data_IF_330809362575
#
_entry.id   IF_330809362575
#
_cell.length_a   1.000
_cell.length_b   1.000
_cell.length_c   1.000
_cell.angle_alpha   90.00
_cell.angle_beta   90.00
_cell.angle_gamma   90.00
#
_symmetry.space_group_name_H-M   'P 1'
#
loop_
_entity.id
_entity.type
_entity.pdbx_description
1 polymer ?
#
# COMPACT_ATOMS: atom_id res chain seq x y z
N UNK A 1 68.87 -67.06 33.01
CA UNK A 1 68.06 -67.26 33.97
C UNK A 1 68.28 -65.68 34.82
N UNK A 2 67.37 -64.68 34.97
CA UNK A 2 66.07 -64.93 34.97
C UNK A 2 65.10 -63.17 34.13
N UNK A 3 64.06 -63.71 34.69
CA UNK A 3 62.93 -62.27 34.10
C UNK A 3 63.52 -61.14 34.66
N UNK A 4 63.35 -59.63 33.98
CA UNK A 4 61.66 -59.34 33.23
C UNK A 4 61.16 -58.28 34.25
N UNK A 5 61.32 -57.44 34.13
CA UNK A 5 59.84 -56.47 33.97
C UNK A 5 60.24 -55.06 33.47
N UNK A 6 59.54 -54.48 32.05
CA UNK A 6 59.42 -53.43 31.68
C UNK A 6 58.73 -52.53 32.41
N UNK A 7 59.09 -51.55 33.12
CA UNK A 7 58.42 -50.01 33.33
C UNK A 7 57.62 -49.01 31.92
N UNK A 8 56.49 -49.31 31.41
CA UNK A 8 56.37 -48.08 30.45
C UNK A 8 56.10 -47.32 30.64
N UNK A 9 56.85 -46.24 30.59
CA UNK A 9 56.36 -44.88 30.74
C UNK A 9 54.76 -44.35 29.64
N UNK A 10 53.92 -44.09 31.16
CA UNK A 10 52.48 -43.75 30.65
C UNK A 10 52.75 -42.94 30.01
N UNK A 11 52.30 -42.28 28.92
CA UNK A 11 51.69 -41.33 28.66
C UNK A 11 50.89 -41.12 29.14
N UNK A 12 51.28 -39.47 29.71
CA UNK A 12 50.49 -38.79 30.59
C UNK A 12 49.17 -38.22 28.79
N UNK A 13 48.30 -38.49 28.75
CA UNK A 13 47.16 -38.65 27.53
C UNK A 13 46.69 -37.02 28.58
N UNK A 14 46.97 -36.22 27.32
CA UNK A 14 46.77 -34.50 27.41
C UNK A 14 45.49 -34.73 27.94
N UNK A 15 44.74 -34.07 29.00
CA UNK A 15 42.98 -33.68 28.83
C UNK A 15 42.45 -33.32 27.94
N UNK A 16 41.17 -33.89 27.20
CA UNK A 16 40.78 -33.21 26.19
C UNK A 16 40.18 -32.08 26.87
N UNK A 17 40.11 -30.94 25.75
CA UNK A 17 39.88 -29.95 26.13
C UNK A 17 38.44 -29.44 25.83
N UNK A 18 37.42 -30.74 25.49
CA UNK A 18 36.23 -30.62 25.18
C UNK A 18 35.51 -31.15 26.80
N UNK A 19 35.78 -31.11 27.74
CA UNK A 19 35.74 -30.79 29.16
C UNK A 19 35.50 -29.61 29.56
N UNK A 20 35.82 -28.25 29.11
CA UNK A 20 35.48 -27.26 29.46
C UNK A 20 33.98 -26.91 29.57
N UNK A 21 33.59 -26.89 30.76
CA UNK A 21 32.34 -26.26 31.53
C UNK A 21 31.58 -24.78 30.48
N UNK A 22 32.27 -24.07 30.36
CA UNK A 22 32.34 -22.88 28.92
C UNK A 22 32.18 -23.47 28.10
N UNK A 23 32.29 -23.57 27.40
CA UNK A 23 32.15 -24.25 25.78
C UNK A 23 30.77 -25.27 25.57
N UNK A 24 30.49 -26.06 26.71
CA UNK A 24 28.76 -26.69 26.75
C UNK A 24 27.61 -25.42 26.98
N UNK A 25 28.04 -24.54 28.27
CA UNK A 25 27.75 -23.69 28.41
C UNK A 25 27.15 -22.44 26.89
N UNK A 26 28.18 -22.77 25.93
CA UNK A 26 28.37 -21.72 24.92
C UNK A 26 26.72 -22.59 24.21
N UNK A 27 27.44 -23.80 23.54
CA UNK A 27 26.44 -24.76 22.73
C UNK A 27 24.88 -24.52 23.12
N UNK A 28 24.59 -24.67 24.93
CA UNK A 28 23.69 -24.85 25.10
C UNK A 28 22.52 -23.51 25.04
N UNK A 29 22.94 -22.20 25.32
CA UNK A 29 22.53 -21.10 24.64
C UNK A 29 22.43 -20.27 23.53
N UNK A 30 23.20 -20.98 22.99
CA UNK A 30 23.11 -20.88 21.46
C UNK A 30 22.10 -21.50 20.60
N UNK A 31 21.86 -22.73 21.21
CA UNK A 31 21.00 -23.92 20.82
C UNK A 31 19.47 -23.26 21.41
N UNK A 32 19.63 -22.80 22.28
CA UNK A 32 18.15 -22.35 23.28
C UNK A 32 17.69 -20.52 22.66
N UNK A 33 18.93 -20.07 21.81
CA UNK A 33 18.47 -19.05 20.78
C UNK A 33 18.26 -19.42 19.68
N UNK A 34 18.43 -20.64 19.09
CA UNK A 34 18.11 -20.85 17.72
C UNK A 34 16.25 -21.13 17.38
N UNK A 35 16.33 -22.02 18.98
CA UNK A 35 14.99 -22.74 18.83
C UNK A 35 13.94 -21.25 18.89
N UNK A 36 14.06 -20.44 19.94
CA UNK A 36 13.23 -19.34 20.39
C UNK A 36 13.34 -18.43 18.66
N UNK A 37 14.32 -18.52 17.76
CA UNK A 37 14.10 -17.62 16.67
C UNK A 37 13.71 -18.39 15.37
N UNK A 38 13.83 -19.71 15.78
CA UNK A 38 12.90 -20.59 14.73
C UNK A 38 11.69 -20.56 15.20
N UNK A 39 10.72 -20.87 16.16
CA UNK A 39 9.69 -20.53 16.61
C UNK A 39 9.07 -18.84 16.22
N UNK A 40 9.79 -18.09 16.99
CA UNK A 40 9.27 -17.00 16.42
C UNK A 40 8.99 -16.15 14.85
N UNK A 41 9.89 -17.17 14.21
CA UNK A 41 9.72 -16.92 12.58
C UNK A 41 8.36 -17.52 12.07
N UNK A 42 8.11 -18.78 12.95
CA UNK A 42 6.85 -19.27 12.64
C UNK A 42 5.61 -18.68 13.25
N UNK A 43 5.70 -18.41 14.27
CA UNK A 43 4.60 -17.07 15.06
C UNK A 43 4.82 -15.75 14.50
N UNK A 44 5.38 -15.35 14.03
CA UNK A 44 5.11 -14.45 13.07
C UNK A 44 5.09 -14.25 11.39
N UNK A 45 4.59 -15.68 11.29
CA UNK A 45 4.53 -15.76 9.96
C UNK A 45 3.85 -14.91 9.06
N UNK A 46 2.17 -14.28 9.43
CA UNK A 46 2.17 -13.68 8.87
C UNK A 46 2.09 -12.43 8.69
N UNK A 47 2.81 -11.64 9.68
CA UNK A 47 3.66 -10.69 9.50
C UNK A 47 5.03 -10.51 8.97
N UNK A 48 5.49 -11.34 8.88
CA UNK A 48 6.76 -11.62 8.01
C UNK A 48 6.16 -11.49 6.55
N UNK A 49 4.64 -12.47 5.92
CA UNK A 49 4.45 -12.41 4.85
C UNK A 49 3.81 -10.98 4.00
N UNK A 50 3.00 -10.64 5.22
CA UNK A 50 2.94 -9.19 4.95
C UNK A 50 4.19 -8.12 4.76
N UNK A 51 4.94 -7.86 5.51
CA UNK A 51 6.36 -7.33 5.25
C UNK A 51 6.72 -7.64 4.04
N UNK A 52 6.87 -8.76 3.22
CA UNK A 52 7.33 -9.28 1.82
C UNK A 52 6.62 -8.73 1.20
N UNK A 53 5.42 -8.81 0.72
CA UNK A 53 4.22 -8.91 -0.06
C UNK A 53 4.57 -7.10 -0.82
N UNK A 54 4.50 -6.72 0.31
CA UNK A 54 4.55 -4.85 0.38
C UNK A 54 5.69 -4.17 -0.30
N UNK A 55 6.66 -5.25 -0.83
CA UNK A 55 7.95 -4.65 -0.46
C UNK A 55 9.20 -5.44 -1.30
N UNK A 56 8.71 -6.21 -1.45
CA UNK A 56 9.28 -7.79 -2.39
C UNK A 56 10.46 -7.88 -2.30
N UNK A 57 11.59 -7.51 -1.76
CA UNK A 57 13.23 -7.16 -1.74
C UNK A 57 13.77 -8.60 -0.12
N UNK A 58 14.73 -8.80 -1.08
CA UNK A 58 15.30 -10.01 -0.06
C UNK A 58 16.07 -9.28 1.35
N UNK A 59 16.39 -8.26 1.02
CA UNK A 59 17.16 -7.14 2.27
C UNK A 59 15.99 -6.65 3.40
N UNK A 60 14.99 -6.67 3.17
CA UNK A 60 13.80 -6.48 4.19
C UNK A 60 13.20 -7.84 4.69
N UNK A 61 13.38 -9.07 4.19
CA UNK A 61 13.73 -10.28 5.43
C UNK A 61 14.46 -10.16 5.87
N UNK A 62 16.00 -9.88 5.22
CA UNK A 62 17.42 -10.16 6.11
C UNK A 62 16.94 -8.97 7.41
N UNK A 63 16.82 -7.68 6.90
CA UNK A 63 16.24 -6.71 8.24
C UNK A 63 15.20 -7.41 9.19
N UNK A 64 14.35 -7.97 9.05
CA UNK A 64 13.59 -8.52 9.86
C UNK A 64 13.87 -10.15 10.33
N UNK A 65 14.46 -10.35 9.89
CA UNK A 65 15.35 -11.61 10.84
C UNK A 65 15.81 -11.30 11.55
N UNK A 66 17.20 -10.21 11.28
CA UNK A 66 17.90 -9.28 12.42
C UNK A 66 17.24 -8.91 13.82
N UNK A 67 15.80 -8.45 13.37
CA UNK A 67 15.66 -7.55 14.40
C UNK A 67 15.09 -8.97 15.25
N UNK A 68 14.43 -10.01 14.61
CA UNK A 68 14.22 -11.29 15.52
C UNK A 68 15.15 -12.03 16.74
N UNK A 69 16.13 -12.32 15.86
CA UNK A 69 17.81 -12.75 16.50
C UNK A 69 18.03 -11.55 17.68
N UNK A 70 18.23 -10.29 17.32
CA UNK A 70 18.18 -9.34 18.30
C UNK A 70 17.66 -9.36 19.42
N UNK A 71 16.11 -9.34 19.42
CA UNK A 71 14.71 -9.05 20.23
C UNK A 71 15.30 -10.56 20.93
N UNK A 72 15.25 -11.81 20.40
CA UNK A 72 15.60 -12.98 21.23
C UNK A 72 16.63 -12.96 22.13
N UNK A 73 17.83 -12.55 21.36
CA UNK A 73 18.99 -12.51 22.37
C UNK A 73 19.07 -11.63 23.28
N UNK A 74 18.84 -10.35 23.58
CA UNK A 74 18.39 -9.83 24.19
C UNK A 74 17.08 -10.15 25.40
N UNK A 75 16.19 -10.92 25.57
CA UNK A 75 15.15 -11.67 26.27
C UNK A 75 15.93 -12.45 26.93
N UNK A 76 17.01 -12.98 26.45
CA UNK A 76 17.75 -14.56 26.72
C UNK A 76 18.84 -13.84 27.97
N UNK A 77 19.34 -12.72 27.63
CA UNK A 77 20.58 -12.22 28.22
C UNK A 77 19.87 -11.54 29.67
N UNK A 78 17.89 -11.26 29.54
CA UNK A 78 17.72 -10.71 31.23
C UNK A 78 17.25 -11.76 31.70
N UNK A 79 17.13 -13.02 30.80
CA UNK A 79 16.42 -13.99 32.19
C UNK A 79 17.39 -14.93 32.49
N UNK A 80 18.10 -15.09 32.37
CA UNK A 80 19.25 -16.19 32.67
C UNK A 80 20.72 -15.75 33.19
N UNK A 81 21.14 -14.75 33.97
CA UNK A 81 21.76 -14.24 34.57
C UNK A 81 22.67 -14.51 34.63
N UNK A 82 23.02 -16.11 35.47
CA UNK A 82 24.14 -16.96 36.13
C UNK A 82 24.35 -17.70 34.70
N UNK A 83 23.95 -17.22 33.21
CA UNK A 83 25.08 -18.28 31.46
C UNK A 83 25.50 -17.52 31.06
N UNK A 84 26.19 -16.08 31.09
CA UNK A 84 27.63 -14.92 30.86
C UNK A 84 28.15 -15.07 30.89
N UNK A 85 29.19 -15.51 30.99
CA UNK A 85 30.81 -15.21 31.56
C UNK A 85 30.99 -14.28 29.83
N UNK A 86 30.30 -14.30 29.01
CA UNK A 86 31.49 -13.42 27.38
C UNK A 86 30.82 -12.22 27.69
N UNK A 87 30.82 -11.38 27.99
CA UNK A 87 30.82 -9.80 27.84
C UNK A 87 31.13 -8.99 26.62
N UNK A 88 31.62 -9.92 25.73
CA UNK A 88 31.14 -9.66 24.18
C UNK A 88 30.23 -9.73 23.31
N UNK A 89 29.90 -8.44 22.05
CA UNK A 89 28.59 -8.43 21.48
C UNK A 89 29.03 -10.26 20.41
N UNK A 90 27.72 -10.66 20.00
CA UNK A 90 28.19 -11.68 19.37
C UNK A 90 28.25 -11.53 17.77
N UNK A 91 29.70 -11.53 17.55
CA UNK A 91 30.11 -11.53 16.10
C UNK A 91 29.15 -11.11 15.33
N UNK A 92 29.11 -10.79 14.26
CA UNK A 92 28.05 -10.68 12.55
C UNK A 92 27.89 -12.08 12.21
N UNK A 93 29.20 -13.28 12.27
CA UNK A 93 29.25 -13.84 11.92
C UNK A 93 28.75 -15.36 12.61
N UNK A 94 28.50 -15.33 14.09
CA UNK A 94 28.26 -16.39 15.10
C UNK A 94 26.03 -16.66 14.60
N UNK A 95 25.63 -15.68 14.31
CA UNK A 95 24.60 -15.95 14.09
C UNK A 95 24.18 -16.03 12.28
N UNK A 96 24.98 -15.77 11.92
CA UNK A 96 25.04 -16.19 10.18
C UNK A 96 24.02 -17.84 9.63
N UNK A 97 24.51 -18.81 10.54
CA UNK A 97 24.04 -20.15 10.38
C UNK A 97 22.74 -20.17 10.82
N UNK A 98 22.04 -19.03 11.66
CA UNK A 98 20.86 -19.09 12.49
C UNK A 98 19.92 -18.35 10.97
N UNK A 99 20.69 -16.53 10.96
CA UNK A 99 19.60 -16.39 9.73
C UNK A 99 19.42 -17.06 8.52
N UNK A 100 20.35 -17.65 8.05
CA UNK A 100 20.70 -19.05 6.89
C UNK A 100 19.73 -19.53 7.16
N UNK A 101 19.06 -20.00 8.15
CA UNK A 101 18.29 -21.20 8.43
C UNK A 101 16.75 -20.67 8.58
N UNK A 102 16.87 -19.41 9.36
CA UNK A 102 15.36 -19.25 9.15
C UNK A 102 14.94 -18.63 8.27
N UNK A 103 15.60 -17.97 6.97
CA UNK A 103 15.52 -17.91 6.17
C UNK A 103 15.22 -18.95 5.29
N UNK A 104 15.91 -20.36 5.52
CA UNK A 104 15.34 -21.35 5.21
C UNK A 104 14.27 -21.75 5.13
N UNK A 105 14.03 -21.53 6.37
CA UNK A 105 12.45 -22.29 7.00
C UNK A 105 11.07 -21.34 6.45
N UNK A 106 11.53 -19.97 6.73
CA UNK A 106 10.84 -18.69 5.59
C UNK A 106 10.21 -18.95 4.55
N UNK A 107 11.09 -19.54 3.60
CA UNK A 107 10.64 -20.00 2.27
C UNK A 107 10.09 -21.42 1.78
N UNK A 108 10.70 -22.33 2.70
CA UNK A 108 9.88 -23.57 2.92
C UNK A 108 8.35 -23.10 3.58
N UNK A 109 8.22 -22.97 4.05
CA UNK A 109 6.53 -22.09 4.44
C UNK A 109 6.14 -21.36 3.52
N UNK A 110 6.63 -20.27 2.65
CA UNK A 110 5.97 -19.64 1.51
C UNK A 110 5.81 -20.94 0.53
N UNK A 111 6.74 -22.22 0.26
CA UNK A 111 6.37 -22.99 -1.04
C UNK A 111 5.56 -24.22 -0.76
N UNK A 112 5.23 -24.25 0.50
CA UNK A 112 3.83 -25.24 1.13
C UNK A 112 2.74 -24.73 1.23
N UNK A 113 2.45 -23.12 1.33
CA UNK A 113 1.38 -23.16 0.67
C UNK A 113 0.64 -22.99 -0.49
N UNK A 114 -0.93 -23.40 -0.51
CA UNK A 114 -1.59 -23.73 -1.75
C UNK A 114 -1.03 -22.35 -2.77
N UNK A 115 -1.24 -23.04 -4.46
CA UNK A 115 -0.24 -21.75 -5.03
C UNK A 115 -0.70 -20.45 -5.13
N UNK A 116 0.32 -19.58 -5.28
CA UNK A 116 0.22 -18.22 -5.51
C UNK A 116 -1.55 -17.92 -6.22
N UNK A 117 -1.64 -18.70 -7.48
CA UNK A 117 -2.69 -18.67 -7.91
C UNK A 117 -4.20 -18.72 -7.36
N UNK A 118 -4.41 -19.50 -6.14
CA UNK A 118 -5.51 -19.17 -5.31
C UNK A 118 -5.81 -18.07 -4.48
N UNK A 119 -5.03 -17.50 -3.84
CA UNK A 119 -5.08 -16.26 -3.20
C UNK A 119 -5.09 -15.06 -4.37
N UNK A 120 -4.81 -15.35 -5.52
CA UNK A 120 -4.65 -14.31 -6.84
C UNK A 120 -6.07 -14.21 -7.11
N UNK A 121 -6.37 -15.73 -7.37
CA UNK A 121 -8.17 -15.92 -7.56
C UNK A 121 -8.80 -15.09 -6.79
N UNK A 122 -8.67 -15.60 -5.27
CA UNK A 122 -9.47 -14.58 -4.52
C UNK A 122 -9.34 -13.27 -4.33
N UNK A 123 -8.13 -12.69 -4.41
CA UNK A 123 -8.03 -11.34 -4.60
C UNK A 123 -8.19 -10.12 -5.90
N UNK A 124 -8.61 -11.43 -7.12
CA UNK A 124 -9.24 -10.94 -8.04
C UNK A 124 -11.28 -11.12 -8.14
N UNK A 125 -11.40 -12.51 -7.41
CA UNK A 125 -12.57 -12.14 -7.17
C UNK A 125 -13.41 -11.18 -6.23
N UNK A 126 -12.73 -10.85 -5.20
CA UNK A 126 -12.71 -9.55 -4.15
C UNK A 126 -12.92 -8.14 -4.93
N UNK A 127 -11.83 -8.22 -5.93
CA UNK A 127 -12.10 -6.74 -6.79
C UNK A 127 -12.77 -6.71 -7.74
N UNK A 128 -13.52 -8.16 -8.33
CA UNK A 128 -14.99 -8.04 -8.92
C UNK A 128 -16.30 -7.69 -8.25
N UNK A 129 -15.97 -8.16 -7.29
CA UNK A 129 -17.45 -8.17 -5.89
C UNK A 129 -17.50 -6.88 -5.76
N UNK A 130 -16.19 -5.82 -5.37
CA UNK A 130 -16.06 -4.59 -5.14
C UNK A 130 -16.51 -3.56 -6.18
N UNK A 131 -16.20 -3.90 -7.27
CA UNK A 131 -16.51 -3.23 -8.85
C UNK A 131 -18.01 -3.21 -9.01
N UNK A 132 -18.27 -4.25 -8.86
CA UNK A 132 -19.94 -4.68 -8.92
C UNK A 132 -20.77 -4.21 -8.02
N UNK A 133 -20.22 -4.12 -6.28
CA UNK A 133 -20.84 -3.13 -5.31
C UNK A 133 -20.58 -1.35 -5.92
N UNK A 134 -19.80 -1.10 -6.53
CA UNK A 134 -19.39 0.51 -6.98
C UNK A 134 -20.13 0.58 -7.64
N UNK A 135 -20.45 0.14 -8.89
CA UNK A 135 -21.36 -0.01 -10.12
C UNK A 135 -22.97 0.25 -9.67
N UNK A 136 -22.88 -0.47 -8.85
CA UNK A 136 -24.50 -0.31 -8.68
C UNK A 136 -25.17 0.77 -7.53
N UNK A 137 -23.89 1.26 -6.31
CA UNK A 137 -24.12 2.03 -5.80
C UNK A 137 -24.34 3.65 -6.57
N UNK A 138 -23.15 3.65 -7.33
CA UNK A 138 -22.86 4.14 -8.65
C UNK A 138 -24.46 4.95 -9.03
N UNK A 139 -24.60 3.72 -9.82
CA UNK A 139 -26.45 3.71 -10.63
C UNK A 139 -27.73 4.04 -9.74
N UNK A 140 -27.77 3.63 -8.58
CA UNK A 140 -28.27 3.58 -7.81
C UNK A 140 -28.43 5.26 -7.29
N UNK A 141 -27.27 6.43 -6.92
CA UNK A 141 -26.97 7.44 -6.49
C UNK A 141 -27.54 8.11 -7.86
N UNK A 142 -27.22 7.42 -9.06
CA UNK A 142 -27.58 8.21 -10.54
C UNK A 142 -28.94 8.19 -10.73
N UNK A 143 -29.85 7.14 -10.27
CA UNK A 143 -31.46 6.98 -10.31
C UNK A 143 -32.07 7.92 -9.61
N UNK A 144 -31.72 7.78 -8.41
CA UNK A 144 -32.25 8.92 -7.83
C UNK A 144 -32.58 10.49 -7.89
N UNK A 145 -31.62 11.10 -9.41
CA UNK A 145 -31.72 12.25 -9.78
C UNK A 145 -32.74 12.23 -11.28
N UNK A 146 -32.94 10.64 -11.10
CA UNK A 146 -34.20 10.67 -12.43
C UNK A 146 -36.06 10.33 -12.13
N UNK A 147 -35.99 10.44 -10.45
CA UNK A 147 -37.20 10.35 -9.92
C UNK A 147 -38.15 11.54 -10.68
N UNK A 148 -38.99 11.34 -11.47
CA UNK A 148 -39.70 12.33 -12.38
C UNK A 148 -40.75 14.07 -11.83
N UNK A 149 -40.22 13.78 -10.92
CA UNK A 149 -40.90 15.15 -10.30
C UNK A 149 -39.38 16.36 -9.80
N UNK A 150 -38.99 16.49 -10.01
CA UNK A 150 -37.35 16.83 -10.15
C UNK A 150 -37.43 17.63 -11.71
N UNK A 151 -37.98 18.69 -12.25
CA UNK A 151 -38.04 19.04 -13.38
C UNK A 151 -36.26 19.73 -13.83
N UNK A 152 -35.94 18.99 -15.09
CA UNK A 152 -34.70 19.23 -15.23
C UNK A 152 -33.72 20.78 -15.20
N UNK A 153 -33.35 20.76 -13.44
CA UNK A 153 -33.01 22.35 -12.87
C UNK A 153 -31.07 22.16 -13.54
N UNK A 154 -31.25 23.04 -14.70
CA UNK A 154 -29.50 23.07 -14.81
C UNK A 154 -28.96 23.95 -14.41
N UNK A 155 -28.42 23.58 -13.19
CA UNK A 155 -27.75 24.92 -12.15
C UNK A 155 -26.53 25.62 -13.29
N UNK A 156 -26.19 26.81 -12.56
CA UNK A 156 -25.46 27.75 -13.16
C UNK A 156 -24.17 27.39 -13.16
N UNK A 157 -23.32 26.87 -14.11
CA UNK A 157 -22.00 26.95 -14.42
C UNK A 157 -20.38 27.73 -13.68
N UNK A 158 -21.54 29.11 -13.56
CA UNK A 158 -20.46 30.21 -12.84
C UNK A 158 -20.56 30.54 -11.47
N UNK A 159 -21.78 29.90 -10.61
CA UNK A 159 -21.89 30.23 -9.62
C UNK A 159 -22.24 28.92 -8.41
N UNK A 160 -22.90 28.24 -9.21
CA UNK A 160 -22.95 26.35 -8.74
C UNK A 160 -23.73 26.68 -8.01
N UNK A 161 -24.83 27.32 -7.75
CA UNK A 161 -25.48 27.58 -6.53
C UNK A 161 -27.15 28.24 -7.08
N UNK A 162 -27.43 28.99 -8.29
CA UNK A 162 -28.55 29.26 -8.76
C UNK A 162 -29.31 28.48 -9.92
N UNK A 163 -30.44 28.14 -10.00
CA UNK A 163 -30.84 27.60 -11.02
C UNK A 163 -31.04 28.65 -12.71
N UNK A 164 -30.40 27.60 -13.81
CA UNK A 164 -30.62 28.33 -15.06
C UNK A 164 -32.29 28.41 -15.25
N UNK A 165 -32.79 29.84 -15.17
CA UNK A 165 -34.16 29.83 -16.13
C UNK A 165 -34.58 30.05 -17.58
N UNK A 166 -35.13 29.33 -18.31
CA UNK A 166 -35.54 29.80 -19.51
C UNK A 166 -36.55 30.84 -19.56
N UNK A 167 -36.52 31.88 -20.24
CA UNK A 167 -37.57 32.70 -20.44
C UNK A 167 -37.83 33.93 -21.78
N UNK A 168 -38.69 33.22 -22.63
CA UNK A 168 -38.38 33.77 -23.73
C UNK A 168 -36.99 33.17 -24.83
N UNK A 169 -36.30 35.06 -24.59
CA UNK A 169 -35.12 35.28 -25.48
C UNK A 169 -33.92 35.16 -24.59
N UNK A 170 -34.40 34.98 -23.38
CA UNK A 170 -32.88 34.97 -22.28
C UNK A 170 -32.86 33.51 -21.48
N UNK A 171 -31.65 32.93 -21.42
CA UNK A 171 -31.48 32.30 -20.33
C UNK A 171 -30.81 32.66 -19.08
N UNK A 172 -31.16 33.03 -18.23
CA UNK A 172 -30.89 33.57 -16.87
C UNK A 172 -30.60 32.75 -15.49
N UNK A 173 -29.61 33.60 -14.44
CA UNK A 173 -29.25 32.73 -13.16
C UNK A 173 -30.46 33.36 -12.64
N UNK A 174 -31.00 32.55 -11.55
CA UNK A 174 -31.58 32.98 -10.44
C UNK A 174 -30.53 33.94 -9.21
N UNK A 175 -29.23 33.52 -9.21
CA UNK A 175 -28.75 34.17 -8.27
C UNK A 175 -27.28 34.72 -8.85
N UNK A 176 -27.02 34.49 -10.14
CA UNK A 176 -26.01 35.70 -10.62
C UNK A 176 -26.49 36.39 -11.45
N UNK A 177 -25.16 37.17 -11.89
CA UNK A 177 -25.42 38.24 -13.08
C UNK A 177 -25.70 37.46 -14.64
N UNK A 178 -25.70 36.06 -14.50
CA UNK A 178 -25.20 34.84 -15.88
C UNK A 178 -26.72 35.61 -16.72
N UNK A 179 -26.53 35.91 -17.93
CA UNK A 179 -27.59 36.14 -19.03
C UNK A 179 -26.79 35.93 -20.41
N UNK A 180 -27.40 35.12 -21.02
CA UNK A 180 -27.58 34.58 -22.17
C UNK A 180 -28.68 34.76 -23.17
N UNK A 181 -28.54 35.89 -23.98
CA UNK A 181 -29.41 36.22 -25.04
C UNK A 181 -29.97 34.44 -26.03
N UNK A 182 -31.05 34.08 -26.37
CA UNK A 182 -30.83 32.80 -27.30
C UNK A 182 -31.06 33.78 -28.53
N UNK A 183 -30.16 33.60 -29.30
CA UNK A 183 -30.20 33.45 -30.82
C UNK A 183 -31.08 32.04 -31.18
N UNK A 184 -31.80 32.09 -31.77
CA UNK A 184 -32.71 30.59 -32.24
C UNK A 184 -32.83 29.51 -32.11
N UNK A 185 -31.52 29.03 -31.95
CA UNK A 185 -31.05 27.75 -31.34
C UNK A 185 -30.38 27.61 -30.04
N UNK A 186 -30.64 28.44 -29.22
CA UNK A 186 -29.99 28.27 -27.87
C UNK A 186 -31.12 27.81 -26.89
N UNK A 187 -31.04 26.33 -26.62
CA UNK A 187 -31.96 25.79 -25.97
C UNK A 187 -31.55 25.66 -24.52
N UNK A 188 -32.40 25.62 -23.23
CA UNK A 188 -31.62 24.48 -21.97
C UNK A 188 -31.03 23.37 -22.15
N UNK A 189 -31.95 22.49 -22.92
CA UNK A 189 -31.05 21.20 -22.98
C UNK A 189 -29.69 21.12 -23.68
N UNK A 190 -29.42 21.85 -24.72
CA UNK A 190 -28.38 22.15 -25.70
C UNK A 190 -27.05 22.83 -24.79
N UNK A 191 -27.19 24.02 -23.88
CA UNK A 191 -26.68 24.04 -22.64
C UNK A 191 -26.26 23.37 -22.34
N UNK A 192 -26.76 22.88 -21.28
CA UNK A 192 -26.65 21.38 -20.65
C UNK A 192 -25.69 20.65 -21.10
N UNK A 193 -25.90 20.07 -22.65
CA UNK A 193 -25.39 19.32 -23.34
C UNK A 193 -24.03 19.89 -23.49
N UNK A 194 -23.47 20.98 -24.34
CA UNK A 194 -22.23 21.92 -24.53
C UNK A 194 -21.57 21.59 -23.14
N UNK A 195 -22.23 22.41 -21.98
CA UNK A 195 -21.40 22.68 -20.66
C UNK A 195 -21.01 20.62 -20.20
N UNK A 196 -21.55 19.91 -20.64
CA UNK A 196 -21.05 18.84 -20.28
C UNK A 196 -19.89 18.24 -20.98
N UNK A 197 -20.05 18.49 -22.77
CA UNK A 197 -19.34 18.11 -23.70
C UNK A 197 -17.54 18.98 -23.59
N UNK A 198 -17.40 20.17 -23.05
CA UNK A 198 -16.28 21.15 -23.05
C UNK A 198 -15.44 20.57 -21.35
N UNK A 199 -16.19 19.89 -20.51
CA UNK A 199 -16.29 19.02 -19.31
C UNK A 199 -15.02 17.72 -19.59
N UNK A 200 -16.02 17.23 -20.06
CA UNK A 200 -15.25 15.91 -20.64
C UNK A 200 -14.25 16.33 -21.54
N UNK A 201 -14.13 17.19 -22.58
CA UNK A 201 -13.26 17.26 -23.67
C UNK A 201 -12.13 17.89 -22.84
N UNK A 202 -12.17 18.94 -21.83
CA UNK A 202 -11.18 19.60 -20.76
C UNK A 202 -10.40 18.17 -19.97
N UNK A 203 -10.95 17.04 -19.11
CA UNK A 203 -10.97 15.82 -18.46
C UNK A 203 -10.39 15.36 -19.69
N UNK A 204 -10.57 14.76 -20.79
CA UNK A 204 -9.65 13.91 -22.15
C UNK A 204 -8.50 14.07 -21.93
N UNK A 205 -8.15 15.75 -22.52
CA UNK A 205 -7.13 16.20 -22.27
C UNK A 205 -5.88 15.87 -21.26
N UNK A 206 -6.55 15.32 -20.65
CA UNK A 206 -5.79 14.83 -18.93
C UNK A 206 -5.22 15.94 -17.74
N UNK A 207 -6.22 16.73 -18.11
CA UNK A 207 -5.92 17.97 -17.26
C UNK A 207 -7.70 17.21 -15.88
N UNK A 208 -6.78 17.32 -13.91
CA UNK A 208 -7.94 17.05 -13.46
C UNK A 208 -7.92 17.74 -12.41
N UNK A 209 -7.92 19.31 -12.85
CA UNK A 209 -7.89 20.38 -12.19
C UNK A 209 -9.44 21.09 -12.52
N UNK A 210 -10.36 21.69 -11.71
CA UNK A 210 -11.73 22.18 -11.94
C UNK A 210 -11.55 23.66 -12.69
N UNK A 211 -12.19 23.46 -14.14
CA UNK A 211 -12.48 24.56 -14.86
C UNK A 211 -13.29 25.47 -14.27
N UNK A 212 -13.11 27.04 -14.40
CA UNK A 212 -14.12 27.53 -14.26
C UNK A 212 -14.96 28.63 -15.44
N UNK A 213 -16.00 29.10 -15.02
CA UNK A 213 -16.56 29.43 -16.52
C UNK A 213 -16.97 30.92 -16.21
N UNK A 214 -16.94 31.78 -17.17
CA UNK A 214 -16.91 33.04 -17.19
C UNK A 214 -17.57 33.93 -18.53
N UNK A 215 -18.43 35.03 -18.06
CA UNK A 215 -18.70 35.78 -19.42
C UNK A 215 -17.78 36.64 -18.98
N UNK A 216 -17.31 36.98 -21.04
CA UNK A 216 -16.79 38.08 -21.96
C UNK A 216 -17.28 38.55 -22.38
N UNK A 217 -17.41 39.87 -22.54
CA UNK A 217 -17.39 40.87 -23.75
C UNK A 217 -15.90 40.83 -24.92
N UNK A 218 -16.18 40.31 -25.70
CA UNK A 218 -15.02 40.71 -27.06
C UNK A 218 -15.18 41.04 -28.02
N UNK A 219 -14.98 42.14 -28.83
CA UNK A 219 -15.40 42.82 -30.21
C UNK A 219 -16.95 43.29 -29.88
N UNK A 220 -17.43 43.49 -29.08
CA UNK A 220 -19.03 43.41 -28.66
C UNK A 220 -20.07 42.39 -28.46
N UNK A 221 -19.60 41.23 -28.84
CA UNK A 221 -19.79 39.71 -28.81
C UNK A 221 -19.91 39.29 -26.98
N UNK A 222 -20.56 39.04 -26.47
CA UNK A 222 -20.77 38.47 -24.79
C UNK A 222 -20.59 36.91 -25.22
N UNK A 223 -19.69 36.17 -24.75
CA UNK A 223 -19.82 35.06 -24.57
C UNK A 223 -19.51 34.65 -23.10
N UNK A 224 -19.64 33.22 -22.99
CA UNK A 224 -19.09 31.98 -21.68
C UNK A 224 -18.36 31.22 -22.40
N UNK A 225 -17.07 31.82 -21.87
CA UNK A 225 -15.90 30.78 -21.82
C UNK A 225 -15.59 29.85 -20.88
N UNK A 226 -14.93 28.97 -20.76
CA UNK A 226 -14.36 27.95 -19.97
C UNK A 226 -12.73 28.50 -20.10
N UNK A 227 -12.47 28.65 -18.98
CA UNK A 227 -10.43 28.73 -18.09
C UNK A 227 -10.21 27.89 -17.63
N UNK A 228 -9.22 27.37 -17.27
CA UNK A 228 -8.28 26.15 -16.35
C UNK A 228 -7.08 26.86 -16.21
N UNK A 229 -7.36 27.24 -14.98
CA UNK A 229 -5.30 27.72 -14.37
C UNK A 229 -4.32 26.71 -15.07
N UNK A 230 -4.70 25.21 -14.60
CA UNK A 230 -3.91 24.12 -14.87
C UNK A 230 -3.36 24.09 -15.94
N UNK A 231 -3.93 24.42 -16.96
CA UNK A 231 -3.82 23.67 -18.43
C UNK A 231 -3.92 24.71 -19.31
N UNK A 232 -3.80 26.35 -19.01
CA UNK A 232 -4.33 27.54 -19.87
C UNK A 232 -5.16 27.16 -20.80
N UNK A 233 -6.06 26.46 -20.79
CA UNK A 233 -7.53 26.36 -21.44
C UNK A 233 -8.39 27.48 -21.15
N UNK A 234 -8.31 28.06 -22.60
CA UNK A 234 -9.49 29.17 -22.80
C UNK A 234 -10.48 29.28 -24.03
N UNK A 235 -11.50 28.44 -23.77
CA UNK A 235 -12.42 28.39 -25.14
C UNK A 235 -13.52 29.27 -24.92
N UNK A 236 -13.97 28.99 -26.54
CA UNK A 236 -15.76 29.37 -26.31
C UNK A 236 -16.42 28.47 -25.96
N UNK A 237 -17.39 28.47 -25.05
CA UNK A 237 -18.35 27.61 -25.21
C UNK A 237 -20.08 28.00 -25.82
N UNK A 238 -20.43 28.91 -25.63
CA UNK A 238 -21.65 29.53 -26.31
C UNK A 238 -21.00 30.94 -26.40
#
# INVERSE_FOLDING_TARGET
MDEGKGKGRESATRPSLKSDSSFNKYELWKQKLRDNCYKRVRDDRTRLLWKFRCNQHEDIVKSALQDIVSDEFNKMKHNDEVLWEYEGPPYQGECQDILLEMQRIFYEDLKSQPPLHDLQTDIETWEEEVDEYLSRAVFEHMQLNQDEAHGKEIWCPICKQGELKDKHNLIYCTRCELQLNKASELTLDFLRDRLAEVHTEHLDRGCRLKPKFCMKTKFNLTALYISCEGCDTFEVVI
#
